data_IF_886970403814
#
_entry.id   IF_886970403814
#
_cell.length_a   1.000
_cell.length_b   1.000
_cell.length_c   1.000
_cell.angle_alpha   90.00
_cell.angle_beta   90.00
_cell.angle_gamma   90.00
#
_symmetry.space_group_name_H-M   'P 1'
#
loop_
_entity.id
_entity.type
_entity.pdbx_description
1 polymer ?
#
# COMPACT_ATOMS: atom_id res chain seq x y z
N UNK A 1 11.58 48.79 73.87
CA UNK A 1 11.30 49.90 72.60
C UNK A 1 11.38 48.96 71.43
N UNK A 2 10.31 48.53 71.24
CA UNK A 2 9.95 47.51 70.13
C UNK A 2 11.18 46.32 69.21
N UNK A 3 10.77 45.40 69.35
CA UNK A 3 9.48 44.34 68.53
C UNK A 3 9.58 45.16 67.11
N UNK A 4 10.32 44.39 66.50
CA UNK A 4 9.81 43.82 65.00
C UNK A 4 9.99 43.16 64.06
N UNK A 5 9.78 41.30 64.25
CA UNK A 5 10.38 40.66 63.82
C UNK A 5 9.79 39.57 63.27
N UNK A 6 8.56 39.83 62.99
CA UNK A 6 7.97 38.96 62.04
C UNK A 6 6.81 38.95 61.40
N UNK A 7 7.45 39.67 60.09
CA UNK A 7 6.56 39.87 59.10
C UNK A 7 7.50 38.82 57.35
N UNK A 8 7.95 37.85 57.53
CA UNK A 8 8.39 37.15 56.07
C UNK A 8 8.27 35.81 55.65
N UNK A 9 7.07 34.96 56.39
CA UNK A 9 7.10 33.34 56.43
C UNK A 9 5.79 33.11 56.50
N UNK A 10 4.62 33.75 55.81
CA UNK A 10 2.83 33.05 55.60
C UNK A 10 2.70 34.23 53.67
N UNK A 11 3.38 33.42 52.63
CA UNK A 11 2.51 33.24 51.40
C UNK A 11 3.49 32.22 50.99
N UNK A 12 3.46 31.07 51.64
CA UNK A 12 3.47 29.90 50.78
C UNK A 12 2.57 28.67 51.14
N UNK A 13 1.52 28.82 51.79
CA UNK A 13 0.41 28.47 51.64
C UNK A 13 -0.29 27.98 50.67
N UNK A 14 -0.12 26.69 50.05
CA UNK A 14 -1.65 26.01 49.17
C UNK A 14 -1.41 27.50 47.63
N UNK A 15 -0.51 27.01 46.96
CA UNK A 15 -0.32 27.01 45.10
C UNK A 15 -0.60 25.86 44.79
N UNK A 16 -1.85 25.39 44.61
CA UNK A 16 -2.68 24.81 43.86
C UNK A 16 -2.42 25.14 42.43
N UNK A 17 -1.80 26.22 42.01
CA UNK A 17 -1.80 26.23 40.31
C UNK A 17 -0.30 25.53 39.68
N UNK A 18 0.09 24.93 40.79
CA UNK A 18 1.25 24.13 40.00
C UNK A 18 1.47 22.65 40.25
N UNK A 19 0.18 21.82 40.84
CA UNK A 19 -0.01 20.60 40.88
C UNK A 19 -0.80 20.63 39.52
N UNK A 20 -1.68 21.14 38.85
CA UNK A 20 -2.58 20.83 37.63
C UNK A 20 -1.53 20.78 36.58
N UNK A 21 -0.15 21.63 36.55
CA UNK A 21 0.91 21.77 35.56
C UNK A 21 2.05 20.53 35.80
N UNK A 22 2.08 19.61 36.86
CA UNK A 22 2.87 18.21 36.78
C UNK A 22 1.80 17.62 36.30
N UNK A 23 -0.03 17.30 36.63
CA UNK A 23 -0.80 16.15 35.87
C UNK A 23 -0.31 16.49 34.50
N UNK A 24 -0.67 18.02 34.08
CA UNK A 24 -0.70 18.18 32.64
C UNK A 24 0.74 17.38 31.82
N UNK A 25 1.77 17.43 32.54
CA UNK A 25 3.31 16.96 32.06
C UNK A 25 3.37 15.94 32.02
N UNK A 26 2.77 14.77 32.95
CA UNK A 26 2.62 13.53 32.55
C UNK A 26 1.74 13.15 31.55
N UNK A 27 0.37 13.66 31.39
CA UNK A 27 -0.13 13.12 30.92
C UNK A 27 -0.47 13.37 29.17
N UNK A 28 0.40 14.51 28.98
CA UNK A 28 0.80 15.27 27.45
C UNK A 28 1.24 14.18 26.87
N UNK A 29 2.42 13.55 26.88
CA UNK A 29 3.27 12.64 26.45
C UNK A 29 2.51 11.46 25.88
N UNK A 30 1.24 11.21 26.67
CA UNK A 30 0.35 9.62 26.87
C UNK A 30 -0.25 9.94 25.76
N UNK A 31 -0.62 11.35 26.06
CA UNK A 31 -1.57 11.97 24.65
C UNK A 31 -0.88 11.91 23.11
N UNK A 32 0.22 12.56 23.23
CA UNK A 32 0.89 12.42 21.55
C UNK A 32 1.23 11.20 21.65
N UNK A 33 1.42 9.83 22.09
CA UNK A 33 1.45 9.06 21.85
C UNK A 33 0.25 8.48 21.22
N UNK A 34 -0.90 8.39 21.43
CA UNK A 34 -1.75 7.74 21.15
C UNK A 34 -2.61 8.41 19.81
N UNK A 35 -2.28 10.04 20.02
CA UNK A 35 -2.44 10.92 19.01
C UNK A 35 -1.09 10.03 17.49
N UNK A 36 -0.32 9.88 17.88
CA UNK A 36 0.70 9.50 17.03
C UNK A 36 0.10 8.13 16.48
N UNK A 37 -0.43 6.97 17.42
CA UNK A 37 -0.95 6.14 16.86
C UNK A 37 -2.46 5.88 16.20
N UNK A 38 -3.15 6.89 16.17
CA UNK A 38 -4.01 7.46 15.58
C UNK A 38 -4.14 7.62 14.31
N UNK A 39 -2.91 9.10 14.11
CA UNK A 39 -2.55 9.32 12.89
C UNK A 39 -1.91 7.95 11.72
N UNK A 40 -1.31 7.29 12.33
CA UNK A 40 -0.84 6.08 11.65
C UNK A 40 -1.73 5.52 11.13
N UNK A 41 -2.89 4.75 12.17
CA UNK A 41 -4.16 3.87 11.53
C UNK A 41 -4.58 4.75 10.18
N UNK A 42 -4.83 6.05 10.62
CA UNK A 42 -5.27 7.24 9.18
C UNK A 42 -4.46 6.66 8.01
N UNK A 43 -3.08 7.36 8.39
CA UNK A 43 -2.54 7.21 6.81
C UNK A 43 -2.15 5.46 6.31
N UNK A 44 -2.53 4.54 6.84
CA UNK A 44 -2.76 2.93 6.83
C UNK A 44 -3.99 2.87 5.93
N UNK A 45 -5.26 3.16 6.16
CA UNK A 45 -6.58 2.98 6.08
C UNK A 45 -6.43 4.07 4.71
N UNK A 46 -5.82 5.42 4.53
CA UNK A 46 -5.97 5.91 3.48
C UNK A 46 -5.49 5.34 2.39
N UNK A 47 -3.89 4.60 2.70
CA UNK A 47 -3.21 3.89 1.51
C UNK A 47 -4.01 2.88 1.07
N UNK A 48 -4.78 2.14 2.08
CA UNK A 48 -5.03 1.02 1.44
C UNK A 48 -6.54 1.42 0.67
N UNK A 49 -7.46 2.35 0.75
CA UNK A 49 -8.77 2.79 0.26
C UNK A 49 -7.69 2.88 -1.56
N UNK A 50 -6.93 3.86 -1.18
CA UNK A 50 -6.11 4.73 -2.54
C UNK A 50 -5.55 3.22 -3.62
N UNK A 51 -5.13 2.27 -2.91
CA UNK A 51 -4.22 1.41 -3.63
C UNK A 51 -5.69 0.62 -4.26
N UNK A 52 -7.11 0.07 -3.14
CA UNK A 52 -7.81 -0.62 -4.10
C UNK A 52 -8.59 -0.05 -4.99
N UNK A 53 -9.07 1.92 -4.85
CA UNK A 53 -9.13 2.37 -6.21
C UNK A 53 -8.57 2.46 -6.99
N UNK A 54 -7.09 2.29 -7.05
CA UNK A 54 -6.35 2.14 -8.52
C UNK A 54 -6.47 0.38 -9.04
N UNK A 55 -6.36 -0.46 -8.33
CA UNK A 55 -6.56 -1.33 -8.90
C UNK A 55 -8.17 -1.42 -9.58
N UNK A 56 -9.20 -0.72 -8.82
CA UNK A 56 -10.11 -0.93 -9.68
C UNK A 56 -10.27 -0.19 -10.61
N UNK A 57 -9.93 1.17 -11.02
CA UNK A 57 -9.17 1.80 -12.32
C UNK A 57 -8.90 0.97 -13.65
N UNK A 58 -7.65 0.09 -12.98
CA UNK A 58 -7.03 -0.96 -14.35
C UNK A 58 -7.97 -1.58 -14.52
N UNK A 59 -8.33 -2.86 -13.24
CA UNK A 59 -9.41 -3.68 -13.46
C UNK A 59 -10.89 -2.95 -14.22
N UNK A 60 -11.36 -2.05 -14.85
CA UNK A 60 -12.03 -1.59 -15.37
C UNK A 60 -11.65 -1.47 -16.42
N UNK A 61 -10.61 -0.59 -16.96
CA UNK A 61 -10.37 -0.56 -18.23
C UNK A 61 -9.41 -1.83 -18.84
N UNK A 62 -9.31 -2.58 -18.08
CA UNK A 62 -8.60 -4.32 -18.57
C UNK A 62 -9.96 -4.98 -19.43
N UNK A 63 -10.94 -4.52 -18.26
CA UNK A 63 -12.34 -5.25 -18.48
C UNK A 63 -12.88 -4.47 -20.12
N UNK A 64 -13.19 -3.02 -20.27
CA UNK A 64 -13.05 -2.75 -20.92
C UNK A 64 -12.48 -2.90 -22.32
N UNK A 65 -11.50 -2.43 -21.99
CA UNK A 65 -10.78 -2.37 -23.65
C UNK A 65 -10.13 -3.83 -23.99
N UNK A 66 -9.81 -4.91 -22.88
CA UNK A 66 -9.12 -5.96 -23.77
C UNK A 66 -7.89 -6.38 -24.03
N UNK A 67 -6.98 -5.56 -23.74
CA UNK A 67 -5.59 -5.10 -23.83
C UNK A 67 -5.05 -6.28 -24.78
N UNK A 68 -5.05 -6.35 -26.17
CA UNK A 68 -4.52 -7.43 -27.05
C UNK A 68 -3.17 -7.48 -27.18
N UNK A 69 -2.60 -8.58 -25.87
CA UNK A 69 -1.46 -8.62 -25.65
C UNK A 69 -0.73 -10.06 -26.33
N UNK A 70 -0.38 -9.16 -27.65
CA UNK A 70 0.35 -10.26 -28.87
C UNK A 70 1.82 -10.29 -28.64
N UNK A 71 2.54 -8.50 -28.05
CA UNK A 71 3.95 -8.32 -27.64
C UNK A 71 4.34 -7.91 -27.01
N UNK A 72 5.19 -7.40 -26.75
CA UNK A 72 6.33 -6.42 -25.64
C UNK A 72 5.67 -4.96 -25.78
N UNK A 73 5.23 -4.87 -27.13
CA UNK A 73 5.03 -3.16 -27.43
C UNK A 73 3.43 -3.17 -27.05
N UNK A 74 2.37 -3.97 -27.66
CA UNK A 74 0.94 -3.99 -26.77
C UNK A 74 0.82 -3.99 -25.42
N UNK A 75 2.06 -4.88 -24.80
CA UNK A 75 2.05 -4.54 -23.54
C UNK A 75 2.73 -3.19 -22.86
N UNK A 76 3.35 -2.49 -23.49
CA UNK A 76 3.52 -1.04 -23.45
C UNK A 76 2.53 -0.09 -23.39
N UNK A 77 2.26 -0.18 -24.26
CA UNK A 77 1.06 0.62 -25.10
C UNK A 77 0.03 0.52 -24.20
N UNK A 78 -0.41 -0.41 -23.41
CA UNK A 78 -1.59 -0.49 -22.62
C UNK A 78 -1.00 0.11 -21.30
N UNK A 79 0.38 -0.42 -20.40
CA UNK A 79 0.71 0.53 -19.82
C UNK A 79 0.73 2.36 -20.07
N UNK A 80 0.98 2.36 -21.33
CA UNK A 80 1.17 4.26 -21.34
C UNK A 80 -0.57 4.52 -21.13
N UNK A 81 -1.32 3.68 -21.42
CA UNK A 81 -2.73 4.16 -21.38
C UNK A 81 -3.55 4.24 -19.85
N UNK A 82 -2.92 3.15 -18.83
CA UNK A 82 -3.60 3.19 -17.95
C UNK A 82 -2.42 3.88 -16.78
N UNK A 83 -1.04 4.76 -16.94
CA UNK A 83 0.04 5.51 -16.49
C UNK A 83 -0.76 6.08 -15.59
N UNK A 84 -1.45 6.72 -15.64
CA UNK A 84 -1.87 8.39 -14.98
C UNK A 84 -3.07 8.01 -14.18
N UNK A 85 -3.25 6.28 -13.81
CA UNK A 85 -3.94 5.76 -12.62
C UNK A 85 -2.83 5.05 -11.77
N UNK A 86 -1.93 5.09 -12.22
CA UNK A 86 -1.13 3.81 -10.97
C UNK A 86 0.36 4.62 -10.79
N UNK A 87 0.82 6.03 -11.27
CA UNK A 87 1.64 6.66 -10.65
C UNK A 87 1.69 7.56 -10.12
N UNK A 88 0.67 8.14 -9.97
CA UNK A 88 0.24 8.80 -8.53
C UNK A 88 0.01 7.87 -7.48
N UNK A 89 1.00 8.18 -6.32
CA UNK A 89 1.06 7.70 -4.74
C UNK A 89 -0.06 8.57 -4.36
N UNK A 90 -0.43 8.25 -3.54
CA UNK A 90 -1.83 8.70 -2.65
C UNK A 90 -0.78 9.55 -1.31
N UNK A 91 0.28 8.97 -0.69
CA UNK A 91 1.52 9.47 0.01
C UNK A 91 2.87 10.00 -0.58
N UNK A 92 2.65 10.94 -1.07
CA UNK A 92 3.57 11.56 -1.59
C UNK A 92 5.47 11.92 -0.98
N UNK A 93 5.35 11.69 -0.15
CA UNK A 93 6.23 12.22 0.58
C UNK A 93 7.34 10.91 1.72
N UNK A 94 6.17 10.16 2.55
CA UNK A 94 6.92 9.40 3.41
C UNK A 94 7.28 7.59 3.23
N UNK A 95 6.98 7.56 2.03
CA UNK A 95 6.54 6.06 1.26
C UNK A 95 7.30 5.62 -0.18
N UNK A 96 7.58 6.67 -0.57
CA UNK A 96 7.52 6.60 -2.42
C UNK A 96 8.14 5.01 -2.83
N UNK A 97 9.59 5.19 -1.84
CA UNK A 97 10.39 4.16 -1.79
C UNK A 97 9.51 1.92 -1.51
N UNK A 98 9.19 2.85 -0.97
CA UNK A 98 8.28 1.22 -0.41
C UNK A 98 7.07 1.01 -0.11
N UNK A 99 6.52 1.51 -1.63
CA UNK A 99 5.39 1.63 -2.64
C UNK A 99 5.76 0.75 -3.57
N UNK A 100 4.86 -0.13 -3.81
CA UNK A 100 5.50 -0.54 -5.50
C UNK A 100 3.79 -1.07 -5.86
N UNK A 101 3.62 -0.75 -7.19
CA UNK A 101 2.66 -0.79 -8.10
C UNK A 101 3.28 -2.36 -8.99
N UNK A 102 2.76 -3.00 -9.03
CA UNK A 102 3.64 -4.28 -10.00
C UNK A 102 2.08 -4.76 -10.69
N UNK A 103 2.47 -4.97 -12.32
CA UNK A 103 1.16 -5.40 -13.18
C UNK A 103 1.88 -6.31 -14.13
N UNK A 104 1.56 -7.52 -13.84
CA UNK A 104 1.95 -8.95 -14.71
C UNK A 104 1.07 -9.50 -15.78
N UNK A 105 1.81 -8.79 -16.99
CA UNK A 105 0.51 -9.22 -18.32
C UNK A 105 1.29 -10.71 -18.31
N UNK A 106 0.13 -11.68 -18.33
CA UNK A 106 0.12 -12.89 -18.70
C UNK A 106 0.95 -13.73 -18.43
N UNK A 107 1.98 -13.52 -17.66
CA UNK A 107 3.32 -14.27 -17.16
C UNK A 107 4.19 -13.63 -18.24
N UNK A 108 4.07 -13.13 -18.82
CA UNK A 108 5.31 -12.48 -19.92
C UNK A 108 5.73 -11.43 -19.16
N UNK A 109 5.19 -9.99 -19.43
CA UNK A 109 6.20 -9.03 -19.28
C UNK A 109 5.63 -8.53 -17.97
N UNK A 110 6.29 -8.10 -17.03
CA UNK A 110 6.05 -7.24 -15.35
C UNK A 110 6.44 -5.96 -15.74
N UNK A 111 5.41 -4.93 -15.07
CA UNK A 111 5.80 -3.33 -15.04
C UNK A 111 5.84 -2.98 -13.18
N UNK A 112 7.05 -2.97 -12.79
CA UNK A 112 6.72 -2.47 -11.74
C UNK A 112 7.05 -1.02 -11.67
N UNK A 113 5.90 -0.06 -10.66
CA UNK A 113 6.30 1.29 -10.49
C UNK A 113 6.68 1.05 -9.15
N UNK A 114 8.04 1.92 -8.55
CA UNK A 114 8.15 2.55 -7.58
C UNK A 114 8.49 4.25 -7.30
N UNK A 115 8.10 4.73 -6.62
CA UNK A 115 8.31 6.65 -6.22
C UNK A 115 8.15 6.69 -7.97
N UNK A 116 6.80 6.34 -8.71
CA UNK A 116 6.46 6.75 -9.66
C UNK A 116 7.40 6.68 -11.01
N UNK A 117 7.81 6.00 -11.13
CA UNK A 117 9.12 5.41 -11.95
C UNK A 117 9.03 3.96 -12.14
N UNK A 118 8.27 4.12 -13.53
CA UNK A 118 8.29 2.39 -14.16
C UNK A 118 9.20 1.69 -14.58
N UNK A 119 9.85 0.43 -14.29
CA UNK A 119 10.65 -0.43 -14.73
C UNK A 119 9.91 -1.84 -15.51
N UNK A 120 10.25 -2.03 -16.36
CA UNK A 120 9.79 -3.40 -16.94
C UNK A 120 11.03 -4.35 -16.93
N UNK A 121 10.23 -5.52 -17.18
CA UNK A 121 10.79 -6.64 -17.25
C UNK A 121 9.97 -7.62 -18.07
N UNK A 122 10.58 -8.47 -19.26
CA UNK A 122 10.40 -9.63 -19.81
C UNK A 122 10.63 -11.00 -18.90
N UNK A 123 9.83 -11.65 -18.83
CA UNK A 123 9.90 -13.14 -18.65
C UNK A 123 10.24 -14.15 -19.57
N UNK A 124 10.07 -13.90 -20.43
CA UNK A 124 10.30 -14.72 -21.40
C UNK A 124 9.42 -16.06 -21.96
N UNK A 125 8.30 -15.54 -21.66
CA UNK A 125 7.15 -16.36 -22.13
C UNK A 125 6.38 -15.80 -23.30
N UNK A 126 5.77 -16.57 -23.89
CA UNK A 126 4.94 -15.94 -25.21
C UNK A 126 3.39 -15.09 -24.05
N UNK A 127 2.93 -14.09 -24.90
CA UNK A 127 2.27 -13.27 -24.15
C UNK A 127 1.10 -13.87 -24.68
N UNK A 128 0.70 -14.60 -26.10
CA UNK A 128 -0.34 -15.75 -26.95
C UNK A 128 -0.52 -16.69 -25.36
N UNK A 129 -0.02 -17.32 -24.90
CA UNK A 129 -0.33 -18.19 -24.52
C UNK A 129 -1.56 -18.27 -23.39
N UNK A 130 -2.34 -19.27 -23.28
CA UNK A 130 -3.26 -19.28 -22.38
C UNK A 130 -3.01 -19.71 -20.57
N UNK A 131 -3.44 -19.56 -19.35
CA UNK A 131 -3.15 -20.03 -18.62
C UNK A 131 -3.84 -20.52 -17.23
N UNK A 132 -4.16 -20.87 -16.25
CA UNK A 132 -4.96 -21.66 -15.27
C UNK A 132 -4.46 -21.43 -14.01
N UNK A 133 -4.02 -19.50 -14.06
CA UNK A 133 -3.80 -19.46 -12.98
C UNK A 133 -4.46 -19.97 -11.33
N UNK A 134 -4.02 -20.14 -10.39
CA UNK A 134 -4.44 -20.56 -9.48
C UNK A 134 -4.28 -19.33 -7.88
N UNK A 135 -4.90 -19.14 -6.98
CA UNK A 135 -4.56 -18.59 -5.85
C UNK A 135 -4.43 -19.55 -4.79
N UNK A 136 -3.07 -19.52 -3.97
CA UNK A 136 -2.71 -19.95 -2.89
C UNK A 136 -1.95 -19.08 -1.91
N UNK A 137 -2.61 -19.48 -0.67
CA UNK A 137 -1.82 -18.03 0.45
C UNK A 137 -1.76 -17.04 0.14
N UNK A 138 -2.67 -16.27 -0.73
CA UNK A 138 -2.90 -14.95 -1.30
C UNK A 138 -1.73 -14.87 -2.53
N UNK A 139 -1.37 -15.86 -3.21
CA UNK A 139 0.00 -15.73 -3.56
C UNK A 139 -0.95 -16.32 -5.29
N UNK A 140 -0.43 -16.04 -6.39
CA UNK A 140 -0.98 -16.07 -7.71
C UNK A 140 -0.45 -16.81 -8.35
N UNK A 141 -0.49 -18.70 -8.37
CA UNK A 141 0.53 -19.59 -8.91
C UNK A 141 0.15 -19.93 -10.78
N UNK A 142 0.73 -18.94 -11.74
CA UNK A 142 0.88 -19.43 -13.24
C UNK A 142 0.20 -20.65 -13.51
N UNK A 143 1.25 -21.88 -13.02
CA UNK A 143 1.27 -23.15 -13.87
C UNK A 143 1.98 -23.11 -14.75
N UNK A 144 1.40 -24.28 -15.83
CA UNK A 144 2.25 -24.71 -17.01
C UNK A 144 1.26 -23.48 -18.14
N UNK A 145 1.85 -23.25 -19.30
CA UNK A 145 0.74 -23.00 -20.15
C UNK A 145 0.02 -23.80 -20.89
N UNK A 146 -1.41 -23.51 -21.40
CA UNK A 146 -2.78 -24.22 -21.63
C UNK A 146 -3.27 -23.54 -23.39
N UNK A 147 -3.54 -24.39 -24.16
CA UNK A 147 -4.15 -23.71 -25.13
C UNK A 147 -6.01 -23.45 -24.30
N UNK A 148 -5.91 -21.94 -25.24
CA UNK A 148 -7.00 -21.28 -25.27
C UNK A 148 -8.26 -21.90 -24.67
N UNK A 149 -8.58 -22.91 -25.59
CA UNK A 149 -10.01 -23.54 -25.37
C UNK A 149 -9.57 -25.00 -24.58
N UNK A 150 -9.05 -24.82 -24.01
CA UNK A 150 -8.36 -26.19 -22.89
C UNK A 150 -9.25 -26.11 -21.53
N UNK A 151 -9.96 -26.80 -20.77
CA UNK A 151 -10.51 -26.49 -19.59
C UNK A 151 -9.38 -26.92 -18.19
N UNK A 152 -9.51 -25.58 -17.56
CA UNK A 152 -8.65 -25.60 -16.14
C UNK A 152 -9.11 -26.60 -15.10
N UNK A 153 -8.73 -26.99 -14.37
CA UNK A 153 -9.37 -28.01 -13.19
C UNK A 153 -10.37 -27.46 -12.24
N UNK A 154 -10.30 -26.63 -12.79
CA UNK A 154 -11.71 -25.30 -11.47
C UNK A 154 -12.83 -25.41 -13.05
N UNK A 155 -12.87 -26.33 -13.75
CA UNK A 155 -13.89 -26.11 -14.74
C UNK A 155 -13.98 -24.76 -15.69
N UNK A 156 -13.23 -24.05 -15.65
CA UNK A 156 -13.37 -22.93 -16.13
C UNK A 156 -12.24 -22.83 -17.50
N UNK A 157 -12.33 -21.96 -18.45
CA UNK A 157 -11.31 -22.30 -19.42
C UNK A 157 -10.07 -21.75 -19.17
N UNK A 158 -9.00 -22.16 -19.94
CA UNK A 158 -7.65 -21.50 -19.75
C UNK A 158 -7.53 -20.01 -20.61
N UNK A 159 -7.24 -19.20 -20.09
CA UNK A 159 -7.57 -17.64 -20.80
C UNK A 159 -6.22 -17.07 -20.40
N UNK A 160 -5.96 -15.73 -20.78
CA UNK A 160 -5.19 -14.49 -20.55
C UNK A 160 -5.67 -13.78 -19.17
N UNK A 161 -4.43 -13.18 -18.57
CA UNK A 161 -4.48 -12.96 -17.11
C UNK A 161 -4.21 -11.28 -17.50
N UNK A 162 -4.27 -10.04 -16.68
CA UNK A 162 -3.83 -9.28 -15.91
C UNK A 162 -3.87 -9.13 -14.47
N UNK A 163 -2.57 -9.43 -13.97
CA UNK A 163 -2.07 -9.67 -12.49
C UNK A 163 -2.14 -8.19 -11.89
N UNK A 164 -2.51 -7.62 -11.07
CA UNK A 164 -2.54 -6.06 -10.64
C UNK A 164 -2.16 -6.47 -9.04
N UNK A 165 -0.71 -5.68 -8.43
CA UNK A 165 -0.46 -6.23 -7.33
C UNK A 165 -0.27 -4.74 -6.77
N UNK A 166 -0.01 -4.02 -5.43
CA UNK A 166 0.07 -3.23 -4.70
C UNK A 166 -0.13 -3.41 -3.56
N UNK A 167 1.55 -2.97 -2.89
CA UNK A 167 2.97 -3.32 -2.13
C UNK A 167 2.87 -2.13 -1.51
N UNK A 168 2.64 -1.92 -0.14
CA UNK A 168 4.06 -0.96 0.59
C UNK A 168 4.61 -1.51 1.76
N UNK A 169 5.26 -1.50 2.61
CA UNK A 169 6.52 -1.89 3.54
C UNK A 169 6.65 -1.04 4.35
N UNK A 170 5.86 -0.16 4.57
CA UNK A 170 6.48 0.76 5.67
C UNK A 170 5.56 1.52 6.18
N UNK A 171 3.99 1.18 6.17
CA UNK A 171 2.55 2.12 6.69
C UNK A 171 2.67 2.21 8.04
N UNK A 172 4.07 1.58 9.02
CA UNK A 172 3.53 1.58 10.67
C UNK A 172 5.14 2.12 11.12
N UNK A 173 6.10 2.56 10.84
CA UNK A 173 7.03 3.23 11.47
C UNK A 173 6.74 4.52 11.64
N UNK A 174 6.15 4.61 13.35
CA UNK A 174 6.55 5.51 13.81
C UNK A 174 7.32 6.14 14.65
N UNK A 175 8.34 5.46 15.11
CA UNK A 175 9.77 6.35 15.57
C UNK A 175 11.17 4.66 14.95
N UNK A 176 11.89 5.68 14.27
CA UNK A 176 12.79 4.68 14.15
C UNK A 176 13.19 3.50 14.84
N UNK A 177 12.88 2.47 14.08
CA UNK A 177 13.33 1.08 14.66
C UNK A 177 11.86 0.29 15.78
N UNK A 178 11.05 1.45 15.72
CA UNK A 178 9.74 0.26 16.14
C UNK A 178 8.40 0.91 15.42
N UNK A 179 7.85 -0.45 14.89
CA UNK A 179 7.16 -0.61 14.34
C UNK A 179 5.53 -1.59 14.82
N UNK A 180 4.73 -1.01 15.04
CA UNK A 180 3.21 -1.62 15.62
C UNK A 180 3.09 -3.28 14.78
N UNK A 181 3.45 -3.07 13.68
CA UNK A 181 3.21 -4.19 13.22
C UNK A 181 4.96 -4.41 12.27
N UNK A 182 5.11 -5.48 11.47
CA UNK A 182 5.97 -5.96 10.44
C UNK A 182 4.61 -5.95 9.14
N UNK A 183 3.99 -5.88 9.27
CA UNK A 183 2.80 -6.29 8.11
C UNK A 183 3.39 -5.44 6.53
N UNK A 184 4.02 -5.91 5.64
CA UNK A 184 4.07 -5.42 4.42
C UNK A 184 2.58 -5.66 3.72
N UNK A 185 1.95 -4.84 3.80
CA UNK A 185 0.47 -5.07 3.14
C UNK A 185 0.72 -4.84 1.39
N UNK A 186 0.22 -6.01 1.05
CA UNK A 186 0.06 -6.10 -0.56
C UNK A 186 -1.30 -6.94 -0.90
N UNK A 187 -1.84 -6.31 -1.85
CA UNK A 187 -2.83 -6.86 -2.78
C UNK A 187 -2.81 -6.99 -3.80
N UNK A 188 -3.17 -8.04 -3.87
CA UNK A 188 -3.24 -9.07 -5.18
C UNK A 188 -4.66 -9.53 -6.06
N UNK A 189 -4.88 -8.65 -7.53
CA UNK A 189 -5.90 -9.40 -8.10
C UNK A 189 -5.61 -9.80 -9.42
N UNK A 190 -6.38 -10.65 -10.13
CA UNK A 190 -6.62 -11.89 -10.97
C UNK A 190 -7.37 -10.86 -12.12
N UNK A 191 -7.05 -10.34 -12.95
CA UNK A 191 -8.19 -10.08 -14.14
C UNK A 191 -8.44 -10.75 -15.42
N UNK A 192 -9.00 -11.45 -15.46
CA UNK A 192 -9.33 -12.32 -16.73
C UNK A 192 -9.32 -11.62 -18.02
N UNK A 193 -8.71 -11.47 -19.04
CA UNK A 193 -9.39 -10.83 -20.12
C UNK A 193 -10.02 -11.36 -21.72
N UNK A 194 -9.53 -12.68 -21.51
CA UNK A 194 -10.06 -13.58 -22.73
C UNK A 194 -10.00 -14.73 -22.48
#
# INVERSE_FOLDING_TARGET
>A
MNMHLMHHTKIFHADETGSAAVEFAILSPLFLIILAGIANIGLAINWKIAAENRISAVSNQAIIEKPNLTDENAAIDYFNDIKDFVSNSPIQEYSQDNEKFILNLNNSYEITITAGEATSKSLNKPLSDCYCPNKSNGIIIWGNSFNCSETCADGQTAARYLIVTAENNSLFNIISGYAFSPADVKFTTAIRLE
#
